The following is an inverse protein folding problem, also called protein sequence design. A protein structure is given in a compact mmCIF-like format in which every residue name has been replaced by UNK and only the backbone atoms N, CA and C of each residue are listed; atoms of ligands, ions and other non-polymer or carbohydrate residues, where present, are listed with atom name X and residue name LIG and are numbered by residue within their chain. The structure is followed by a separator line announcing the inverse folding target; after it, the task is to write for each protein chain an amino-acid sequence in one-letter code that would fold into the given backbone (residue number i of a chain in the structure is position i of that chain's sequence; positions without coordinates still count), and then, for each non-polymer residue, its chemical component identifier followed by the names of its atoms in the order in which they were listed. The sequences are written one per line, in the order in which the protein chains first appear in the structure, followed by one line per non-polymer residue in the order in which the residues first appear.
data_IF_216506980507
#
_entry.id   IF_216506980507
#
_cell.length_a   1.000
_cell.length_b   1.000
_cell.length_c   1.000
_cell.angle_alpha   90.00
_cell.angle_beta   90.00
_cell.angle_gamma   90.00
#
_symmetry.space_group_name_H-M   'P 1'
#
loop_
_entity.id
_entity.type
_entity.pdbx_description
1 polymer ?
#
# COMPACT_ATOMS: atom_id res chain seq x y z
N UNK A 1 -14.01 -13.92 7.83
CA UNK A 1 -12.82 -13.80 6.74
C UNK A 1 -12.62 -12.15 7.34
N UNK A 2 -11.02 -12.05 7.58
CA UNK A 2 -11.06 -10.84 8.03
C UNK A 2 -11.49 -9.61 6.23
N UNK A 3 -11.53 -8.76 6.39
CA UNK A 3 -11.73 -7.47 5.80
C UNK A 3 -11.00 -7.00 5.84
N UNK A 4 -10.48 -6.97 4.14
CA UNK A 4 -8.78 -6.72 4.39
C UNK A 4 -9.26 -5.05 4.19
N UNK A 5 -8.58 -4.26 5.22
CA UNK A 5 -9.10 -2.85 5.12
C UNK A 5 -7.92 -2.15 4.53
N UNK A 6 -7.77 -1.53 3.70
CA UNK A 6 -6.80 -0.43 2.85
C UNK A 6 -6.87 0.29 3.48
N UNK A 7 -5.00 0.94 3.85
CA UNK A 7 -5.01 2.10 5.29
C UNK A 7 -5.19 3.38 3.86
N UNK A 8 -5.16 3.47 2.85
CA UNK A 8 -5.77 4.37 1.79
C UNK A 8 -7.16 4.26 1.04
N UNK A 9 -7.86 5.09 0.60
CA UNK A 9 -8.92 5.02 -0.52
C UNK A 9 -8.15 5.43 -1.94
N UNK A 10 -8.70 4.69 -2.93
CA UNK A 10 -8.17 5.18 -4.24
C UNK A 10 -7.95 6.42 -4.44
N UNK A 11 -8.91 8.01 -4.00
CA UNK A 11 -9.25 9.10 -3.68
C UNK A 11 -7.94 9.49 -2.79
N UNK A 12 -7.83 8.96 -2.10
CA UNK A 12 -6.47 9.56 -0.97
C UNK A 12 -5.14 9.25 -1.49
N UNK A 13 -4.97 8.10 -2.25
CA UNK A 13 -3.75 7.68 -2.88
C UNK A 13 -3.56 8.83 -4.13
N UNK A 14 -4.47 9.32 -4.97
CA UNK A 14 -4.28 9.92 -6.39
C UNK A 14 -4.31 11.49 -5.76
N UNK A 15 -4.57 11.92 -4.24
CA UNK A 15 -4.12 13.17 -3.70
C UNK A 15 -3.11 13.59 -3.37
N UNK A 16 -2.57 12.14 -2.69
CA UNK A 16 -0.94 12.42 -2.48
C UNK A 16 -0.22 12.42 -3.63
N UNK A 17 -0.08 11.40 -4.43
CA UNK A 17 0.15 11.26 -5.76
C UNK A 17 0.77 12.96 -7.06
N UNK A 18 -0.92 13.34 -6.84
CA UNK A 18 -0.69 14.37 -7.49
C UNK A 18 -0.17 15.90 -6.40
N UNK A 19 -0.54 15.57 -5.24
CA UNK A 19 0.80 16.34 -4.56
C UNK A 19 1.92 16.37 -4.70
N UNK A 20 2.40 14.91 -4.91
CA UNK A 20 4.11 14.81 -5.59
C UNK A 20 4.77 15.58 -6.21
N UNK A 21 3.55 15.62 -7.60
CA UNK A 21 3.85 15.21 -8.89
C UNK A 21 3.82 16.95 -8.75
N UNK A 22 2.92 17.55 -8.61
CA UNK A 22 3.16 19.16 -8.04
C UNK A 22 4.17 19.90 -7.73
N UNK A 23 4.47 19.43 -6.66
CA UNK A 23 5.49 19.79 -5.89
C UNK A 23 6.85 19.76 -6.86
N UNK A 24 7.28 18.90 -7.30
CA UNK A 24 7.94 18.27 -8.33
C UNK A 24 8.40 19.23 -9.47
N UNK A 25 6.65 19.40 -10.06
CA UNK A 25 6.90 20.44 -10.81
C UNK A 25 7.40 21.67 -10.95
N UNK A 26 6.55 22.28 -9.41
CA UNK A 26 6.76 23.44 -8.46
C UNK A 26 8.82 23.68 -8.64
N UNK A 27 9.16 23.03 -8.77
CA UNK A 27 10.67 22.63 -7.52
C UNK A 27 11.71 22.28 -9.31
N UNK A 28 11.22 22.64 -10.22
CA UNK A 28 11.40 22.69 -11.94
C UNK A 28 11.68 21.52 -12.06
N UNK A 29 11.39 20.33 -11.83
CA UNK A 29 11.12 19.23 -12.89
C UNK A 29 10.20 19.23 -14.49
N UNK A 30 10.88 18.81 -15.48
CA UNK A 30 10.49 18.83 -16.39
C UNK A 30 9.24 17.75 -16.71
N UNK A 31 8.89 16.93 -15.98
CA UNK A 31 8.61 15.79 -15.43
C UNK A 31 8.40 14.85 -14.72
N UNK A 32 7.44 14.47 -13.49
CA UNK A 32 7.40 13.92 -12.38
C UNK A 32 6.52 12.35 -12.96
N UNK A 33 6.65 11.35 -11.96
CA UNK A 33 5.73 10.35 -12.00
C UNK A 33 6.17 9.55 -10.85
N UNK A 34 4.97 9.43 -10.26
CA UNK A 34 4.98 8.66 -8.73
C UNK A 34 4.02 7.03 -8.90
N UNK A 35 5.19 6.04 -8.24
CA UNK A 35 4.33 4.66 -8.41
C UNK A 35 3.69 4.62 -6.61
N UNK A 36 2.67 4.09 -6.47
CA UNK A 36 2.40 4.02 -4.74
C UNK A 36 1.94 2.40 -4.89
N UNK A 37 2.46 1.94 -4.43
CA UNK A 37 2.49 0.56 -3.83
C UNK A 37 1.81 -0.07 -2.20
N UNK A 38 0.64 -0.37 -2.44
CA UNK A 38 0.14 -1.03 -0.80
C UNK A 38 -0.21 -2.35 -1.04
N UNK A 39 0.50 -3.78 -0.19
CA UNK A 39 0.76 -5.09 -0.08
C UNK A 39 0.03 -5.13 1.21
N UNK A 40 -1.24 -6.54 1.21
CA UNK A 40 -2.01 -6.89 2.39
C UNK A 40 -1.44 -8.16 2.22
N UNK A 41 -0.48 -8.76 3.34
CA UNK A 41 -0.43 -10.25 2.80
C UNK A 41 -1.23 -10.78 4.06
N UNK A 42 -1.86 -11.97 3.66
CA UNK A 42 -2.16 -13.13 5.08
C UNK A 42 -1.77 -14.01 4.98
N UNK A 43 -0.40 -14.56 5.85
CA UNK A 43 0.30 -16.07 6.00
C UNK A 43 -0.08 -16.84 7.02
N UNK A 44 -1.33 -18.27 6.27
CA UNK A 44 -1.17 -19.06 6.92
C UNK A 44 -0.38 -20.29 6.95
N UNK A 45 0.12 -20.46 8.58
CA UNK A 45 0.75 -21.59 8.40
C UNK A 45 0.13 -22.81 9.21
N UNK A 46 0.15 -24.31 8.32
CA UNK A 46 -0.60 -25.29 8.63
C UNK A 46 0.29 -26.39 9.66
N UNK A 47 0.51 -27.08 9.99
CA UNK A 47 1.42 -28.17 10.75
C UNK A 47 0.33 -29.17 11.47
N UNK A 48 0.71 -30.38 11.14
CA UNK A 48 -0.16 -31.78 11.01
C UNK A 48 -1.81 -31.74 11.11
N UNK A 49 -2.01 -31.03 10.32
CA UNK A 49 -3.44 -30.65 9.46
C UNK A 49 -4.20 -29.79 10.79
N UNK A 50 -3.55 -29.17 11.34
CA UNK A 50 -3.95 -27.84 12.42
C UNK A 50 -3.07 -26.71 11.72
N UNK A 51 -4.09 -25.68 11.78
CA UNK A 51 -3.71 -24.07 12.36
C UNK A 51 -2.66 -24.19 13.03
N UNK A 52 -1.35 -23.63 12.79
CA UNK A 52 -0.26 -23.33 13.49
C UNK A 52 -0.48 -22.01 13.71
N UNK A 53 -0.55 -21.36 12.95
CA UNK A 53 -0.32 -19.77 12.82
C UNK A 53 -1.03 -18.74 11.62
N UNK A 54 -1.50 -17.41 12.23
CA UNK A 54 -2.54 -16.89 11.41
C UNK A 54 -2.09 -15.48 11.35
N UNK A 55 -1.13 -14.91 10.99
CA UNK A 55 -0.89 -13.74 10.67
C UNK A 55 -1.00 -12.77 9.43
N UNK A 56 -1.30 -11.55 10.19
CA UNK A 56 -1.65 -10.67 8.94
C UNK A 56 -0.98 -9.59 8.31
N UNK A 57 0.05 -9.21 7.49
CA UNK A 57 0.84 -8.35 7.85
C UNK A 57 0.43 -6.70 6.66
N UNK A 58 1.01 -5.81 6.86
CA UNK A 58 0.40 -5.06 6.38
C UNK A 58 1.56 -4.05 6.65
N UNK A 59 2.01 -3.72 4.91
CA UNK A 59 3.59 -3.42 4.14
C UNK A 59 2.91 -1.72 3.91
N UNK A 60 3.52 -0.89 3.87
CA UNK A 60 3.20 0.53 2.93
C UNK A 60 4.35 1.07 2.69
N UNK A 61 4.41 1.30 1.83
CA UNK A 61 5.86 2.30 0.82
C UNK A 61 5.32 2.87 -0.06
N UNK A 62 5.78 4.69 0.64
CA UNK A 62 5.42 5.88 0.36
C UNK A 62 6.62 6.00 -0.40
#
# INVERSE_FOLDING_TARGET
MAQLEFLYTQAQLQDIAATIIQKALAAGASSAQVELSESISTDVEILSQEIDNFETSHENQL
#
